data_IF_772242583137
#
_entry.id   IF_772242583137
#
_cell.length_a   1.000
_cell.length_b   1.000
_cell.length_c   1.000
_cell.angle_alpha   90.00
_cell.angle_beta   90.00
_cell.angle_gamma   90.00
#
_symmetry.space_group_name_H-M   'P 1'
#
loop_
_entity.id
_entity.type
_entity.pdbx_description
1 polymer ?
#
# COMPACT_ATOMS: atom_id res chain seq x y z
N UNK A 1 -10.62 6.37 54.24
CA UNK A 1 -9.94 6.95 53.22
C UNK A 1 -10.44 6.71 51.96
N UNK A 2 -11.91 6.92 51.43
CA UNK A 2 -12.81 6.90 50.25
C UNK A 2 -12.07 7.72 49.27
N UNK A 3 -11.44 6.88 47.92
CA UNK A 3 -11.97 7.20 46.43
C UNK A 3 -11.82 5.76 45.35
N UNK A 4 -12.77 5.24 45.60
CA UNK A 4 -12.96 4.19 44.86
C UNK A 4 -13.28 5.47 43.24
N UNK A 5 -12.03 5.47 42.64
CA UNK A 5 -12.20 5.98 41.07
C UNK A 5 -13.31 5.08 40.11
N UNK A 6 -14.42 5.29 40.60
CA UNK A 6 -15.44 5.08 39.03
C UNK A 6 -15.43 6.16 38.18
N UNK A 7 -14.13 5.85 36.78
CA UNK A 7 -15.14 6.56 35.57
C UNK A 7 -15.26 5.72 34.86
N UNK A 8 -16.81 5.31 34.53
CA UNK A 8 -17.09 4.46 33.46
C UNK A 8 -17.59 5.60 32.57
N UNK A 9 -17.11 5.26 31.05
CA UNK A 9 -17.32 6.31 29.67
C UNK A 9 -15.68 6.40 28.97
N UNK A 10 -15.49 6.12 28.05
CA UNK A 10 -16.29 6.22 26.86
C UNK A 10 -16.64 4.88 26.37
N UNK A 11 -17.59 4.75 25.59
CA UNK A 11 -17.92 3.07 24.29
C UNK A 11 -17.28 3.77 23.70
N UNK A 12 -15.95 3.52 22.95
CA UNK A 12 -15.62 3.50 21.35
C UNK A 12 -16.70 2.44 21.34
N UNK A 13 -17.73 2.55 20.37
CA UNK A 13 -18.02 1.63 19.14
C UNK A 13 -16.50 1.07 18.70
N UNK A 14 -16.66 -0.30 18.54
CA UNK A 14 -15.18 -0.61 17.73
C UNK A 14 -16.09 -0.64 16.68
N UNK A 15 -15.84 0.52 16.03
CA UNK A 15 -16.00 1.34 14.45
C UNK A 15 -14.76 0.29 14.06
N UNK A 16 -15.74 -0.72 12.49
CA UNK A 16 -15.11 -1.75 11.36
C UNK A 16 -13.59 -0.94 11.08
N UNK A 17 -12.37 -1.17 10.92
CA UNK A 17 -11.29 -1.15 10.46
C UNK A 17 -11.86 0.00 9.01
N UNK A 18 -11.17 0.78 8.84
CA UNK A 18 -11.43 1.34 7.96
C UNK A 18 -10.56 0.85 6.75
N UNK A 19 -10.61 0.89 5.51
CA UNK A 19 -9.86 0.25 4.49
C UNK A 19 -8.38 0.83 4.43
N UNK A 20 -8.04 2.30 4.68
CA UNK A 20 -6.62 2.43 5.21
C UNK A 20 -5.93 1.44 6.46
N UNK A 21 -7.01 1.78 7.20
CA UNK A 21 -6.01 0.64 8.74
C UNK A 21 -6.17 -0.60 7.87
N UNK A 22 -6.63 -1.30 7.12
CA UNK A 22 -6.76 -2.92 6.71
C UNK A 22 -5.66 -2.76 5.40
N UNK A 23 -5.23 -1.79 4.60
CA UNK A 23 -4.28 -2.01 3.59
C UNK A 23 -3.01 -1.84 4.78
N UNK A 24 -2.89 -1.02 5.72
CA UNK A 24 -2.14 -0.95 6.65
C UNK A 24 -1.21 -2.05 7.10
N UNK A 25 -2.74 -2.82 7.51
CA UNK A 25 -1.95 -4.23 8.29
C UNK A 25 -1.72 -5.12 7.07
N UNK A 26 -2.24 -5.66 5.86
CA UNK A 26 -1.53 -5.87 5.41
C UNK A 26 0.02 -5.61 4.97
N UNK A 27 0.27 -4.38 4.60
CA UNK A 27 1.64 -3.64 4.40
C UNK A 27 2.17 -4.40 5.45
N UNK A 28 1.90 -4.39 6.62
CA UNK A 28 2.71 -4.49 7.71
C UNK A 28 3.02 -5.91 8.01
N UNK A 29 2.34 -7.05 8.01
CA UNK A 29 2.49 -8.41 7.55
C UNK A 29 3.28 -8.93 6.85
N UNK A 30 3.23 -8.20 5.29
CA UNK A 30 3.91 -8.47 4.27
C UNK A 30 5.88 -8.29 4.62
N UNK A 31 5.86 -6.97 5.46
CA UNK A 31 7.40 -6.70 6.46
C UNK A 31 7.91 -7.45 7.02
N UNK A 32 6.87 -7.15 7.87
CA UNK A 32 6.88 -8.64 8.91
C UNK A 32 7.52 -10.02 8.32
N UNK A 33 6.96 -10.28 7.22
CA UNK A 33 7.46 -11.67 6.82
C UNK A 33 8.54 -11.62 6.07
N UNK A 34 9.18 -10.43 5.86
CA UNK A 34 10.45 -10.02 4.69
C UNK A 34 11.33 -10.53 5.99
N UNK A 35 10.95 -9.64 7.39
CA UNK A 35 12.04 -9.12 8.05
C UNK A 35 12.22 -10.87 8.42
N UNK A 36 11.32 -11.62 9.30
CA UNK A 36 11.61 -13.16 9.73
C UNK A 36 12.57 -13.92 9.02
N UNK A 37 12.23 -14.02 7.40
CA UNK A 37 12.95 -14.36 6.72
C UNK A 37 14.62 -13.92 5.95
N UNK A 38 15.24 -13.60 6.82
CA UNK A 38 16.49 -12.41 6.75
C UNK A 38 16.58 -11.67 5.52
N UNK A 39 15.33 -11.18 4.86
CA UNK A 39 15.31 -10.61 3.73
C UNK A 39 15.76 -11.66 2.39
N UNK A 40 14.98 -12.81 2.54
CA UNK A 40 15.21 -13.50 1.60
C UNK A 40 13.92 -13.30 0.44
N UNK A 41 13.77 -11.90 -0.54
CA UNK A 41 13.20 -11.09 -0.70
C UNK A 41 12.20 -11.60 -1.89
N UNK A 42 12.70 -12.23 -2.79
CA UNK A 42 11.99 -12.92 -3.74
C UNK A 42 11.07 -13.82 -3.64
N UNK A 43 10.84 -14.76 -2.63
CA UNK A 43 10.76 -15.77 -2.76
C UNK A 43 9.19 -15.58 -2.15
N UNK A 44 8.55 -14.40 -0.96
CA UNK A 44 7.32 -14.46 -0.80
C UNK A 44 6.82 -12.61 -1.04
N UNK A 45 7.29 -12.24 -1.87
CA UNK A 45 7.05 -10.83 -2.62
C UNK A 45 6.14 -10.98 -3.60
N UNK A 46 4.82 -10.05 -3.92
CA UNK A 46 4.07 -10.17 -4.99
C UNK A 46 4.75 -8.44 -5.44
N UNK A 47 5.24 -8.04 -5.82
CA UNK A 47 5.39 -7.07 -6.14
C UNK A 47 4.64 -6.34 -7.10
N UNK A 48 4.36 -6.62 -8.12
CA UNK A 48 3.09 -6.08 -8.37
C UNK A 48 1.83 -5.55 -7.43
N UNK A 49 0.95 -6.35 -7.08
CA UNK A 49 0.16 -6.89 -5.46
C UNK A 49 0.85 -5.25 -4.85
N UNK A 50 1.94 -5.06 -4.57
CA UNK A 50 2.58 -4.52 -3.01
C UNK A 50 2.63 -3.10 -3.60
N UNK A 51 2.82 -2.62 -4.93
CA UNK A 51 3.04 -1.26 -5.33
C UNK A 51 1.51 -0.71 -5.54
N UNK A 52 0.37 -1.50 -5.68
CA UNK A 52 -1.28 -1.42 -5.67
C UNK A 52 -1.38 -1.22 -4.58
N UNK A 53 -0.72 -2.09 -3.56
CA UNK A 53 -1.59 -1.82 -1.84
C UNK A 53 -0.75 -0.02 -1.75
N UNK A 54 0.22 -0.02 -2.01
CA UNK A 54 1.09 1.19 -1.25
C UNK A 54 0.69 2.52 -2.02
N UNK A 55 0.08 2.24 -3.94
CA UNK A 55 -0.71 3.57 -4.09
C UNK A 55 -1.89 3.73 -3.49
N UNK A 56 -2.61 2.43 -3.12
CA UNK A 56 -3.67 2.42 -2.14
C UNK A 56 -3.61 3.73 -0.96
N UNK A 57 -2.83 3.45 -0.02
CA UNK A 57 -2.62 3.68 1.04
C UNK A 57 -2.31 5.19 0.59
N UNK A 58 -1.52 5.71 0.12
CA UNK A 58 -0.91 7.35 -0.60
C UNK A 58 -2.27 7.72 -1.04
N UNK A 59 -2.78 7.51 -1.78
CA UNK A 59 -3.90 7.90 -2.31
C UNK A 59 -4.81 8.37 -0.85
N UNK A 60 -5.09 7.38 0.11
CA UNK A 60 -6.02 7.46 1.25
C UNK A 60 -5.42 8.68 2.10
N UNK A 61 -3.94 8.61 2.18
CA UNK A 61 -3.18 10.17 2.75
C UNK A 61 -3.08 11.17 2.03
N UNK A 62 -3.48 11.52 0.69
CA UNK A 62 -3.69 12.72 -0.31
C UNK A 62 -1.85 12.99 -0.29
N UNK A 63 -1.26 11.70 -0.62
CA UNK A 63 0.01 11.79 -0.85
C UNK A 63 0.39 11.43 -2.03
N UNK A 64 0.93 12.01 -3.08
CA UNK A 64 1.97 11.90 -4.22
C UNK A 64 2.83 10.38 -4.53
N UNK A 65 2.69 9.67 -5.06
CA UNK A 65 3.77 8.67 -5.23
C UNK A 65 4.41 9.15 -6.60
N UNK A 66 6.10 8.56 -6.64
CA UNK A 66 6.93 8.71 -7.42
C UNK A 66 7.10 7.35 -7.83
N UNK A 67 7.52 6.63 -9.15
CA UNK A 67 8.60 5.13 -9.61
C UNK A 67 9.00 5.48 -8.46
N UNK A 68 10.20 6.06 -8.21
CA UNK A 68 11.16 5.96 -7.51
C UNK A 68 10.74 5.70 -5.63
N UNK A 69 9.81 6.80 -5.00
CA UNK A 69 8.94 6.25 -4.10
C UNK A 69 8.52 4.33 -3.60
N UNK A 70 7.79 4.41 -4.98
CA UNK A 70 7.45 2.61 -4.98
C UNK A 70 8.30 1.81 -5.15
N UNK A 71 9.08 2.05 -5.65
CA UNK A 71 10.80 1.06 -5.50
C UNK A 71 10.97 1.10 -4.15
N UNK A 72 10.97 1.93 -3.66
CA UNK A 72 11.55 2.29 -1.96
C UNK A 72 10.45 1.45 -0.99
N UNK A 73 9.43 1.85 -1.25
CA UNK A 73 8.11 1.06 -0.77
C UNK A 73 7.82 -0.33 -0.84
N UNK A 74 8.36 -0.94 -1.71
CA UNK A 74 7.85 -2.10 -2.52
C UNK A 74 8.58 -2.72 -2.10
N UNK A 75 10.06 -2.65 -2.04
CA UNK A 75 11.68 -3.27 -1.16
C UNK A 75 12.14 -3.33 -2.60
N UNK A 76 11.67 -3.64 -3.97
CA UNK A 76 12.32 -4.18 -5.23
C UNK A 76 13.36 -2.92 -5.58
N UNK A 77 14.01 -3.67 -6.32
CA UNK A 77 15.13 -2.81 -6.95
C UNK A 77 14.67 -1.46 -8.51
N UNK A 78 15.04 -0.69 -8.58
CA UNK A 78 14.46 0.43 -9.61
C UNK A 78 14.01 -0.38 -11.24
N UNK A 79 14.86 -1.14 -11.42
CA UNK A 79 14.53 -1.61 -12.61
C UNK A 79 13.71 -2.85 -12.29
N UNK A 80 13.01 -3.07 -11.65
CA UNK A 80 12.28 -4.36 -11.54
C UNK A 80 11.20 -3.59 -11.02
N UNK A 81 10.91 -2.45 -10.29
CA UNK A 81 9.89 -1.35 -10.02
C UNK A 81 9.42 -1.18 -11.67
N UNK A 82 10.09 -0.53 -12.64
CA UNK A 82 9.26 0.08 -13.64
C UNK A 82 8.92 -1.19 -14.58
N UNK A 83 9.74 -2.34 -14.09
CA UNK A 83 8.66 -3.89 -15.32
C UNK A 83 7.93 -4.05 -14.76
N UNK A 84 7.61 -4.25 -13.65
CA UNK A 84 5.83 -4.02 -13.27
C UNK A 84 5.08 -3.15 -12.95
N UNK A 85 5.75 -1.75 -12.82
CA UNK A 85 4.38 -0.56 -13.21
C UNK A 85 4.46 -0.84 -14.80
N UNK A 86 5.06 -1.10 -15.80
CA UNK A 86 5.40 -1.23 -17.34
C UNK A 86 3.82 -2.50 -17.33
N UNK A 87 4.05 -3.56 -16.78
CA UNK A 87 2.84 -4.61 -16.91
C UNK A 87 1.52 -3.69 -16.26
N UNK A 88 1.70 -3.14 -14.76
CA UNK A 88 0.44 -2.63 -14.46
C UNK A 88 -0.29 -1.87 -15.14
N UNK A 89 0.29 -0.72 -15.55
CA UNK A 89 0.14 0.18 -17.43
C UNK A 89 -0.62 -0.78 -18.04
N UNK A 90 -0.03 -1.74 -19.04
CA UNK A 90 -0.71 -1.91 -19.70
C UNK A 90 -1.68 -2.82 -19.64
N UNK A 91 -1.95 -3.66 -18.03
CA UNK A 91 -3.53 -4.45 -17.62
C UNK A 91 -4.30 -2.86 -17.18
N UNK A 92 -4.08 -1.61 -17.34
CA UNK A 92 -5.11 -0.62 -17.25
C UNK A 92 -5.44 -0.56 -15.30
N UNK A 93 -4.57 -0.39 -15.04
CA UNK A 93 -4.12 -0.91 -13.30
C UNK A 93 -3.49 0.48 -12.70
N UNK A 94 -2.62 0.92 -13.59
CA UNK A 94 -2.01 2.36 -12.77
C UNK A 94 -1.79 3.21 -14.44
N UNK A 95 -1.71 4.23 -13.70
CA UNK A 95 -1.61 5.43 -14.97
C UNK A 95 -0.11 5.89 -14.26
N UNK A 96 0.57 6.70 -15.03
CA UNK A 96 1.90 7.42 -15.40
C UNK A 96 1.69 8.75 -15.67
N UNK A 97 2.20 9.78 -15.05
CA UNK A 97 2.28 11.54 -15.57
C UNK A 97 3.97 11.83 -15.04
N UNK A 98 4.15 12.63 -15.57
CA UNK A 98 5.77 13.47 -15.88
C UNK A 98 6.58 12.86 -17.21
N UNK A 99 7.67 13.01 -17.36
CA UNK A 99 8.81 13.53 -18.34
C UNK A 99 9.21 11.72 -18.00
N UNK A 100 9.22 11.07 -19.84
CA UNK A 100 9.60 10.12 -19.92
C UNK A 100 11.09 10.06 -19.89
N UNK A 101 11.82 11.15 -19.80
CA UNK A 101 13.34 11.09 -19.84
C UNK A 101 13.73 10.68 -18.17
N UNK A 102 12.74 10.75 -17.75
CA UNK A 102 12.92 11.13 -15.98
C UNK A 102 11.81 9.89 -15.45
N UNK A 103 12.27 8.26 -15.82
CA UNK A 103 10.96 7.57 -15.31
C UNK A 103 11.17 7.92 -14.00
N UNK A 104 12.18 7.77 -12.89
CA UNK A 104 11.92 7.30 -11.86
C UNK A 104 11.03 8.76 -11.23
N UNK A 105 11.21 10.00 -11.83
CA UNK A 105 10.30 11.37 -11.27
C UNK A 105 9.05 11.33 -11.33
N UNK A 106 8.50 10.43 -12.37
CA UNK A 106 6.82 10.29 -12.78
C UNK A 106 6.15 9.93 -11.89
N UNK A 107 5.39 10.53 -11.53
CA UNK A 107 4.03 10.17 -10.30
C UNK A 107 3.25 8.80 -11.07
N UNK A 108 2.96 8.15 -10.37
CA UNK A 108 1.76 7.08 -10.48
C UNK A 108 1.09 6.68 -9.68
N UNK A 109 -0.37 6.38 -10.33
CA UNK A 109 -1.70 6.58 -9.38
C UNK A 109 -2.22 5.13 -9.86
N UNK A 110 -3.35 4.76 -9.22
CA UNK A 110 -3.97 4.04 -9.27
C UNK A 110 -5.40 4.41 -10.40
N UNK A 111 -5.47 3.39 -11.43
CA UNK A 111 -6.76 3.95 -12.23
C UNK A 111 -8.32 3.52 -11.58
N UNK A 112 -9.35 3.56 -11.74
CA UNK A 112 -10.42 3.71 -11.31
C UNK A 112 -11.05 2.29 -10.96
N UNK A 113 -10.43 1.14 -11.97
CA UNK A 113 -10.83 -0.17 -12.25
C UNK A 113 -9.74 -1.13 -11.17
N UNK A 114 -8.43 -0.37 -11.04
CA UNK A 114 -7.89 -1.12 -10.04
C UNK A 114 -8.01 -0.30 -8.24
N UNK A 115 -8.39 0.52 -8.32
CA UNK A 115 -9.36 1.24 -6.80
C UNK A 115 -10.69 0.56 -6.41
N UNK A 116 -11.20 -0.05 -7.49
CA UNK A 116 -12.59 -0.32 -7.55
C UNK A 116 -12.25 -1.86 -6.81
N UNK A 117 -11.17 -2.55 -7.28
CA UNK A 117 -10.47 -4.17 -6.93
C UNK A 117 -10.04 -4.29 -6.01
N UNK A 118 -9.53 -3.33 -5.51
CA UNK A 118 -8.46 -3.25 -4.31
C UNK A 118 -10.28 -2.87 -2.76
N UNK A 119 -10.57 -2.09 -3.49
CA UNK A 119 -11.60 -1.80 -2.56
C UNK A 119 -12.30 -3.31 -2.06
N UNK A 120 -12.50 -3.66 -3.33
CA UNK A 120 -13.71 -4.93 -3.26
C UNK A 120 -12.87 -6.09 -2.36
N UNK A 121 -11.79 -6.37 -2.97
CA UNK A 121 -10.78 -7.37 -2.00
C UNK A 121 -10.62 -7.03 -0.33
N UNK A 122 -10.78 -5.72 0.01
CA UNK A 122 -10.50 -4.90 1.20
C UNK A 122 -11.60 -5.12 2.26
N UNK A 123 -13.11 -5.75 1.23
CA UNK A 123 -14.17 -6.06 1.90
C UNK A 123 -14.06 -7.37 2.82
N UNK A 124 -12.84 -8.25 1.89
CA UNK A 124 -13.38 -9.79 2.53
C UNK A 124 -12.15 -9.72 3.43
N UNK A 125 -11.15 -8.96 3.96
CA UNK A 125 -9.97 -8.64 4.87
C UNK A 125 -10.54 -8.14 5.96
#
# INVERSE_FOLDING_TARGET
>A
MSAVRLMRGDGASAEAPSYLDKAIAIDSQRRRRAQVFDGTPIVLEEPAWDILLQLFINHERAAEMTVQLASEAGLVPPSHSLRWIDILEAQGLVHRSGDEQLPLEQTIGLTLTAMSKILHFLDYV
#
